data_IF_030769372430
#
_entry.id   IF_030769372430
#
_cell.length_a   1.000
_cell.length_b   1.000
_cell.length_c   1.000
_cell.angle_alpha   90.00
_cell.angle_beta   90.00
_cell.angle_gamma   90.00
#
_symmetry.space_group_name_H-M   'P 1'
#
loop_
_entity.id
_entity.type
_entity.pdbx_description
1 polymer ?
#
# COMPACT_ATOMS: atom_id res chain seq x y z
N UNK A 1 -27.84 -23.27 -44.55
CA UNK A 1 -26.94 -22.66 -44.55
C UNK A 1 -26.67 -21.95 -43.22
N UNK A 2 -26.09 -22.53 -41.94
CA UNK A 2 -25.64 -21.29 -41.20
C UNK A 2 -24.74 -20.17 -41.70
N UNK A 3 -24.52 -19.00 -41.36
CA UNK A 3 -23.60 -17.82 -41.72
C UNK A 3 -23.24 -17.05 -40.79
N UNK A 4 -21.43 -17.84 -40.24
CA UNK A 4 -21.47 -17.43 -38.82
C UNK A 4 -21.07 -15.25 -38.96
N UNK A 5 -21.26 -15.34 -37.67
CA UNK A 5 -21.31 -13.89 -37.29
C UNK A 5 -19.81 -13.11 -37.72
N UNK A 6 -18.95 -13.28 -37.59
CA UNK A 6 -17.94 -12.79 -38.47
C UNK A 6 -17.72 -12.69 -39.44
N UNK A 7 -18.93 -13.61 -40.71
CA UNK A 7 -18.68 -13.30 -41.86
C UNK A 7 -19.99 -12.04 -42.04
N UNK A 8 -20.66 -11.69 -41.32
CA UNK A 8 -21.92 -10.53 -41.63
C UNK A 8 -21.70 -9.82 -42.28
N UNK A 9 -20.47 -9.04 -41.70
CA UNK A 9 -20.15 -7.55 -42.34
C UNK A 9 -19.70 -7.83 -43.44
N UNK A 10 -18.50 -8.71 -43.73
CA UNK A 10 -18.34 -8.52 -44.93
C UNK A 10 -19.23 -9.05 -45.91
N UNK A 11 -20.34 -9.87 -45.72
CA UNK A 11 -21.42 -9.66 -46.53
C UNK A 11 -22.20 -8.74 -46.53
N UNK A 12 -22.53 -8.10 -45.95
CA UNK A 12 -23.25 -7.09 -46.27
C UNK A 12 -22.51 -5.63 -47.15
N UNK A 13 -20.97 -5.85 -47.03
CA UNK A 13 -20.48 -4.51 -47.66
C UNK A 13 -19.98 -5.16 -49.08
N UNK A 14 -20.41 -6.51 -49.16
CA UNK A 14 -20.63 -6.97 -50.63
C UNK A 14 -22.47 -7.35 -51.19
N UNK A 15 -23.03 -6.68 -50.57
CA UNK A 15 -24.17 -6.69 -51.17
C UNK A 15 -24.34 -5.20 -52.12
N UNK A 16 -25.03 -5.38 -53.27
CA UNK A 16 -25.41 -4.21 -54.05
C UNK A 16 -26.43 -2.95 -52.95
N UNK A 17 -25.97 -1.62 -53.30
CA UNK A 17 -26.80 -0.60 -52.71
C UNK A 17 -27.68 -0.27 -52.97
N UNK A 18 -28.35 -1.29 -53.99
CA UNK A 18 -29.70 -0.89 -54.48
C UNK A 18 -30.04 -2.69 -55.68
N UNK A 19 -30.47 -3.24 -54.47
CA UNK A 19 -31.22 -4.63 -55.37
C UNK A 19 -32.41 -4.29 -56.21
N UNK A 20 -32.01 -5.24 -57.36
CA UNK A 20 -33.00 -5.31 -58.35
C UNK A 20 -34.30 -6.12 -58.09
N UNK A 21 -35.20 -5.98 -58.95
CA UNK A 21 -36.62 -6.82 -58.16
C UNK A 21 -36.47 -8.54 -58.63
N UNK A 22 -35.38 -8.46 -59.44
CA UNK A 22 -34.93 -10.54 -59.50
C UNK A 22 -34.22 -10.53 -58.56
N UNK A 23 -33.58 -10.10 -57.82
CA UNK A 23 -32.32 -10.49 -56.58
C UNK A 23 -33.13 -10.04 -55.30
N UNK A 24 -34.20 -9.43 -54.85
CA UNK A 24 -35.18 -9.17 -54.18
C UNK A 24 -36.31 -10.08 -54.16
N UNK A 25 -36.53 -11.07 -55.22
CA UNK A 25 -37.57 -12.21 -55.50
C UNK A 25 -36.56 -13.24 -55.40
N UNK A 26 -35.50 -13.83 -54.71
CA UNK A 26 -34.82 -14.52 -54.75
C UNK A 26 -34.80 -15.36 -56.37
N UNK A 27 -34.78 -14.59 -57.55
CA UNK A 27 -34.91 -15.37 -58.67
C UNK A 27 -32.87 -14.76 -58.99
N UNK A 28 -32.18 -13.92 -58.69
CA UNK A 28 -30.76 -13.84 -59.37
C UNK A 28 -30.20 -13.52 -57.63
N UNK A 29 -28.81 -14.28 -57.40
CA UNK A 29 -28.23 -14.06 -56.19
C UNK A 29 -27.55 -12.59 -56.16
N UNK A 30 -27.64 -11.84 -55.31
CA UNK A 30 -27.34 -10.88 -54.65
C UNK A 30 -26.18 -10.09 -54.77
N UNK A 31 -25.03 -11.12 -55.18
CA UNK A 31 -23.42 -11.13 -54.87
C UNK A 31 -22.79 -11.19 -56.80
N UNK A 32 -23.50 -12.22 -57.44
CA UNK A 32 -23.10 -12.14 -58.41
C UNK A 32 -23.69 -11.89 -59.50
N UNK A 33 -25.21 -11.91 -59.24
CA UNK A 33 -26.48 -10.99 -60.37
C UNK A 33 -26.95 -12.51 -61.35
N UNK A 34 -25.96 -13.89 -61.45
CA UNK A 34 -26.68 -15.19 -61.98
C UNK A 34 -27.44 -15.34 -61.16
N UNK A 35 -28.47 -16.01 -62.30
CA UNK A 35 -29.59 -17.21 -62.08
C UNK A 35 -29.61 -18.31 -60.64
N UNK A 36 -30.50 -18.38 -60.02
CA UNK A 36 -30.71 -19.08 -58.52
C UNK A 36 -31.56 -20.11 -59.00
N UNK A 37 -31.63 -20.49 -60.13
CA UNK A 37 -32.11 -21.67 -60.93
C UNK A 37 -32.56 -22.64 -59.84
N UNK A 38 -32.54 -24.04 -59.59
CA UNK A 38 -32.72 -24.85 -59.10
C UNK A 38 -32.32 -25.61 -58.03
N UNK A 39 -31.37 -23.95 -57.27
CA UNK A 39 -30.59 -23.94 -56.35
C UNK A 39 -31.24 -23.23 -54.95
N UNK A 40 -31.15 -24.41 -53.63
CA UNK A 40 -31.34 -23.28 -53.05
C UNK A 40 -31.40 -22.30 -52.34
N UNK A 41 -31.51 -20.28 -52.37
CA UNK A 41 -31.09 -19.60 -52.42
C UNK A 41 -31.12 -19.60 -50.24
N UNK A 42 -30.02 -18.88 -50.45
CA UNK A 42 -29.64 -18.44 -48.84
C UNK A 42 -29.98 -17.40 -48.29
N UNK A 43 -30.49 -16.87 -46.95
CA UNK A 43 -31.08 -15.44 -46.66
C UNK A 43 -29.69 -15.12 -46.57
N UNK A 44 -29.27 -13.65 -46.54
CA UNK A 44 -28.24 -12.90 -46.74
C UNK A 44 -28.47 -11.71 -45.25
N UNK A 45 -30.17 -11.65 -44.84
CA UNK A 45 -30.21 -10.72 -43.81
C UNK A 45 -30.32 -11.53 -42.13
N UNK A 46 -30.54 -10.87 -40.71
CA UNK A 46 -30.94 -11.68 -40.10
C UNK A 46 -32.25 -12.15 -39.88
N UNK A 47 -33.57 -11.70 -40.72
CA UNK A 47 -34.32 -12.74 -40.83
C UNK A 47 -34.00 -13.35 -42.25
N UNK A 48 -34.86 -14.61 -42.79
CA UNK A 48 -35.13 -15.02 -43.62
C UNK A 48 -36.31 -14.31 -44.64
N UNK A 49 -37.00 -13.17 -44.33
CA UNK A 49 -37.75 -12.21 -45.11
C UNK A 49 -36.86 -10.94 -45.31
N UNK A 50 -35.74 -10.48 -44.97
CA UNK A 50 -35.09 -9.61 -45.30
C UNK A 50 -34.74 -9.29 -46.65
N UNK A 51 -35.31 -10.26 -47.41
CA UNK A 51 -35.29 -10.26 -49.05
C UNK A 51 -34.00 -9.94 -49.39
N UNK A 52 -33.02 -10.69 -49.29
CA UNK A 52 -31.97 -10.55 -49.64
C UNK A 52 -31.55 -12.13 -49.78
N UNK A 53 -30.93 -12.36 -51.11
CA UNK A 53 -30.56 -13.88 -51.22
C UNK A 53 -29.15 -14.27 -51.95
N UNK A 54 -28.37 -15.07 -51.07
CA UNK A 54 -27.22 -15.51 -52.01
C UNK A 54 -27.07 -17.14 -52.03
N UNK A 55 -26.24 -16.83 -53.43
CA UNK A 55 -25.75 -18.45 -54.21
C UNK A 55 -25.00 -19.07 -52.87
N UNK A 56 -24.83 -20.67 -53.11
CA UNK A 56 -24.06 -20.92 -51.92
C UNK A 56 -22.25 -21.11 -52.43
N UNK A 57 -21.95 -20.88 -53.74
CA UNK A 57 -20.40 -20.79 -54.02
C UNK A 57 -19.92 -19.26 -53.68
N UNK A 58 -21.35 -18.13 -53.96
CA UNK A 58 -20.59 -17.03 -53.65
C UNK A 58 -20.43 -16.71 -51.66
N UNK A 59 -21.11 -17.07 -51.02
CA UNK A 59 -21.20 -17.05 -49.25
C UNK A 59 -20.06 -18.18 -49.36
N UNK A 60 -19.66 -19.31 -49.53
CA UNK A 60 -18.74 -19.82 -49.61
C UNK A 60 -17.27 -19.37 -49.60
N UNK A 61 -17.50 -18.60 -51.13
CA UNK A 61 -16.16 -17.40 -51.08
C UNK A 61 -15.65 -16.18 -49.78
N UNK A 62 -16.89 -15.62 -49.46
CA UNK A 62 -17.49 -14.81 -48.76
C UNK A 62 -16.77 -15.12 -47.46
N UNK A 63 -17.44 -16.67 -46.69
CA UNK A 63 -17.87 -16.47 -45.47
C UNK A 63 -15.59 -17.02 -45.14
N UNK A 64 -14.93 -17.88 -46.37
CA UNK A 64 -13.63 -18.18 -46.36
C UNK A 64 -12.66 -17.06 -46.37
N UNK A 65 -13.11 -15.77 -47.00
CA UNK A 65 -12.03 -14.39 -46.84
C UNK A 65 -12.75 -13.95 -45.67
N UNK A 66 -13.77 -13.86 -44.99
CA UNK A 66 -14.03 -13.52 -43.65
C UNK A 66 -13.12 -14.16 -42.75
N UNK A 67 -13.52 -15.41 -42.41
CA UNK A 67 -12.02 -16.56 -42.01
C UNK A 67 -11.12 -15.99 -42.11
N UNK A 68 -10.32 -15.85 -42.78
CA UNK A 68 -9.23 -15.56 -43.68
C UNK A 68 -8.52 -14.24 -43.13
N UNK A 69 -9.57 -13.21 -43.15
CA UNK A 69 -9.55 -12.12 -42.17
C UNK A 69 -9.37 -11.91 -41.10
N UNK A 70 -10.14 -12.98 -40.58
CA UNK A 70 -10.54 -12.93 -38.66
C UNK A 70 -9.25 -13.01 -38.47
N UNK A 71 -8.61 -14.72 -39.02
CA UNK A 71 -7.87 -15.76 -37.91
C UNK A 71 -6.36 -14.28 -38.38
N UNK A 72 -6.23 -13.54 -39.40
CA UNK A 72 -5.17 -12.87 -39.22
C UNK A 72 -5.33 -11.21 -38.71
N UNK A 73 -6.55 -11.00 -38.81
CA UNK A 73 -6.35 -9.85 -37.57
C UNK A 73 -6.40 -10.23 -36.08
N UNK A 74 -6.89 -11.83 -35.51
CA UNK A 74 -6.58 -12.63 -34.38
C UNK A 74 -4.97 -12.43 -34.24
N UNK A 75 -4.10 -12.79 -35.38
CA UNK A 75 -2.69 -13.05 -35.21
C UNK A 75 -1.83 -11.46 -35.15
N UNK A 76 -2.24 -10.49 -35.67
CA UNK A 76 -2.04 -9.22 -35.75
C UNK A 76 -2.35 -8.65 -34.49
N UNK A 77 -3.24 -8.78 -33.57
CA UNK A 77 -3.53 -8.30 -32.39
C UNK A 77 -3.03 -9.30 -31.01
N UNK A 78 -2.50 -10.49 -31.70
CA UNK A 78 -1.24 -11.35 -30.07
C UNK A 78 0.02 -11.08 -30.88
N UNK A 79 0.31 -10.46 -31.53
CA UNK A 79 1.61 -10.15 -32.06
C UNK A 79 2.02 -8.54 -31.04
N UNK A 80 0.39 -7.78 -31.25
CA UNK A 80 0.69 -5.96 -31.14
C UNK A 80 0.33 -6.26 -29.23
N UNK A 81 -0.51 -7.57 -28.84
CA UNK A 81 -0.44 -7.48 -27.36
C UNK A 81 1.18 -8.02 -26.82
N UNK A 82 1.85 -8.16 -27.64
CA UNK A 82 3.39 -9.29 -27.12
C UNK A 82 4.11 -8.12 -27.29
N UNK A 83 4.21 -7.75 -28.11
CA UNK A 83 5.17 -5.78 -28.42
C UNK A 83 6.04 -5.48 -27.37
N UNK A 84 4.85 -4.71 -26.50
CA UNK A 84 4.93 -3.91 -25.51
C UNK A 84 5.95 -4.95 -24.16
N UNK A 85 5.55 -6.18 -23.63
CA UNK A 85 6.67 -6.92 -23.26
C UNK A 85 7.58 -6.63 -23.72
N UNK A 86 7.84 -7.41 -25.32
CA UNK A 86 9.40 -7.89 -25.62
C UNK A 86 10.01 -6.41 -25.35
N UNK A 87 9.65 -5.23 -25.55
CA UNK A 87 10.08 -3.87 -25.68
C UNK A 87 10.46 -3.54 -23.71
N UNK A 88 9.73 -4.15 -23.28
CA UNK A 88 9.86 -4.52 -21.77
C UNK A 88 11.04 -4.64 -21.01
N UNK A 89 11.28 -5.94 -21.21
CA UNK A 89 12.13 -7.51 -21.03
C UNK A 89 13.93 -6.60 -20.73
N UNK A 90 13.88 -6.37 -21.53
CA UNK A 90 15.76 -5.36 -21.87
C UNK A 90 15.69 -4.15 -20.78
N UNK A 91 14.73 -3.38 -20.70
CA UNK A 91 14.28 -2.18 -19.71
C UNK A 91 14.68 -3.06 -18.65
N UNK A 92 14.35 -3.59 -17.71
CA UNK A 92 13.66 -4.56 -16.28
C UNK A 92 14.97 -5.39 -16.36
N UNK A 93 15.55 -6.18 -17.04
CA UNK A 93 16.82 -6.91 -16.89
C UNK A 93 17.98 -6.15 -16.59
N UNK A 94 18.26 -4.89 -17.41
CA UNK A 94 19.11 -3.92 -17.03
C UNK A 94 19.37 -2.64 -16.20
N UNK A 95 17.69 -2.88 -15.43
CA UNK A 95 17.72 -2.24 -13.91
C UNK A 95 18.10 -3.48 -13.20
N UNK A 96 17.35 -4.46 -13.11
CA UNK A 96 17.82 -5.40 -11.74
C UNK A 96 19.08 -5.59 -11.91
N UNK A 97 19.89 -5.38 -12.92
CA UNK A 97 21.40 -5.95 -12.75
C UNK A 97 22.01 -4.52 -11.98
N UNK A 98 21.68 -3.57 -12.24
CA UNK A 98 21.85 -1.96 -11.72
C UNK A 98 21.49 -2.44 -10.13
N UNK A 99 20.78 -2.56 -9.88
CA UNK A 99 20.46 -2.91 -8.35
C UNK A 99 21.26 -3.43 -7.50
N UNK A 100 21.32 -4.81 -8.34
CA UNK A 100 22.18 -5.42 -8.16
C UNK A 100 23.72 -5.48 -7.86
N UNK A 101 24.60 -4.56 -8.90
CA UNK A 101 26.03 -4.12 -8.53
C UNK A 101 25.67 -3.09 -7.61
N UNK A 102 24.87 -2.57 -7.48
CA UNK A 102 24.86 -0.95 -6.26
C UNK A 102 24.66 -2.34 -4.74
N UNK A 103 23.63 -3.26 -5.02
CA UNK A 103 23.63 -3.72 -3.70
C UNK A 103 25.48 -4.73 -3.12
N UNK A 104 25.80 -4.93 -4.73
CA UNK A 104 27.01 -5.71 -3.89
C UNK A 104 28.32 -4.67 -3.63
N UNK A 105 28.46 -3.43 -4.40
CA UNK A 105 28.91 -2.72 -3.83
C UNK A 105 28.33 -2.17 -2.19
N UNK A 106 27.41 -2.29 -1.88
CA UNK A 106 27.04 -1.78 -0.44
C UNK A 106 27.24 -2.49 0.80
N UNK A 107 27.57 -3.93 0.25
CA UNK A 107 27.77 -5.07 1.06
C UNK A 107 29.39 -5.25 1.39
N UNK A 108 29.90 -4.76 0.12
CA UNK A 108 31.80 -4.66 0.07
C UNK A 108 31.90 -3.42 0.47
N UNK A 109 31.39 -2.45 1.09
CA UNK A 109 31.84 -1.00 1.88
C UNK A 109 31.39 -1.72 3.32
N UNK A 110 30.43 -2.56 2.96
CA UNK A 110 29.90 -2.84 4.96
C UNK A 110 30.99 -3.65 5.24
N UNK A 111 31.44 -4.50 4.36
CA UNK A 111 32.67 -5.52 4.92
C UNK A 111 34.21 -4.95 4.59
N UNK A 112 34.16 -3.75 4.64
CA UNK A 112 35.60 -3.19 4.48
C UNK A 112 35.64 -2.15 5.29
N UNK A 113 34.32 -1.95 5.87
CA UNK A 113 34.35 -0.95 7.28
C UNK A 113 34.19 -1.95 8.43
N UNK A 114 33.90 -2.97 8.68
CA UNK A 114 34.31 -4.31 9.10
C UNK A 114 35.40 -4.60 9.90
N UNK A 115 36.34 -4.37 8.78
CA UNK A 115 37.79 -4.97 8.21
C UNK A 115 38.93 -3.70 9.12
N UNK A 116 39.89 -4.29 9.79
CA UNK A 116 40.91 -3.64 10.15
C UNK A 116 41.68 -2.84 8.87
N UNK A 117 41.75 -3.11 7.53
CA UNK A 117 42.41 -2.93 6.60
C UNK A 117 42.39 -1.81 5.92
N UNK A 118 41.18 -1.22 6.07
CA UNK A 118 40.99 0.08 5.81
C UNK A 118 41.02 1.23 6.07
N UNK A 119 41.42 2.76 5.79
CA UNK A 119 41.90 3.85 6.77
C UNK A 119 40.07 4.05 6.71
N UNK A 120 39.60 4.65 8.53
CA UNK A 120 38.60 5.35 8.60
C UNK A 120 38.19 6.42 7.43
N UNK A 121 39.00 6.75 7.21
CA UNK A 121 38.64 8.51 5.98
C UNK A 121 38.28 7.57 4.71
N UNK A 122 38.66 6.94 4.41
CA UNK A 122 38.72 6.30 3.01
C UNK A 122 37.59 5.26 3.02
N UNK A 123 37.09 4.74 4.23
CA UNK A 123 35.57 4.34 4.63
C UNK A 123 34.53 5.04 4.11
N UNK A 124 34.90 6.42 5.08
CA UNK A 124 33.98 7.77 4.74
C UNK A 124 33.85 7.94 3.11
N UNK A 125 34.78 8.36 2.38
CA UNK A 125 34.50 8.41 0.76
C UNK A 125 33.66 7.71 0.22
N UNK A 126 33.73 5.99 0.29
CA UNK A 126 33.53 4.66 -0.21
C UNK A 126 31.75 5.20 0.20
N UNK A 127 31.55 5.02 1.42
CA UNK A 127 29.86 5.96 1.29
C UNK A 127 29.34 6.68 0.73
N UNK A 128 30.23 7.84 0.52
CA UNK A 128 29.91 8.94 -0.56
C UNK A 128 29.81 8.74 -1.91
N UNK A 129 30.53 7.91 -2.17
CA UNK A 129 30.55 7.43 -3.61
C UNK A 129 29.28 6.24 -3.58
N UNK A 130 28.74 5.46 -2.80
CA UNK A 130 27.96 4.32 -2.88
C UNK A 130 26.61 5.03 -2.67
N UNK A 131 26.57 6.07 -1.66
CA UNK A 131 25.02 7.16 -1.91
C UNK A 131 24.87 7.65 -3.05
N UNK A 132 25.59 8.50 -3.64
CA UNK A 132 25.63 8.91 -5.10
C UNK A 132 25.59 7.64 -6.07
N UNK A 133 25.76 6.53 -6.35
CA UNK A 133 25.50 5.27 -6.69
C UNK A 133 24.28 5.15 -7.05
N UNK A 134 23.73 5.01 -5.54
CA UNK A 134 22.45 5.04 -5.12
C UNK A 134 21.09 5.09 -5.82
N UNK A 135 21.58 6.82 -5.43
CA UNK A 135 20.66 7.82 -6.26
C UNK A 135 20.68 7.95 -7.26
N UNK A 136 21.59 7.81 -7.72
CA UNK A 136 21.47 7.68 -9.36
C UNK A 136 20.59 6.74 -9.89
N UNK A 137 20.02 5.85 -9.47
CA UNK A 137 19.17 4.52 -9.56
C UNK A 137 18.18 5.44 -10.43
N UNK A 138 17.86 5.32 -11.66
CA UNK A 138 16.71 5.44 -12.47
C UNK A 138 15.28 4.62 -12.09
N UNK A 139 14.48 5.43 -12.38
CA UNK A 139 12.98 4.42 -11.58
C UNK A 139 13.01 3.32 -12.16
N UNK A 140 12.11 2.47 -11.44
CA UNK A 140 11.73 0.91 -12.25
C UNK A 140 10.71 1.23 -13.35
N UNK A 141 11.53 0.73 -14.36
CA UNK A 141 10.48 0.79 -15.52
C UNK A 141 9.21 -0.11 -15.77
N UNK A 142 8.19 1.04 -16.07
CA UNK A 142 6.75 0.55 -15.58
C UNK A 142 6.27 -0.75 -16.26
N UNK A 143 5.70 -1.63 -15.94
CA UNK A 143 5.41 -2.91 -16.97
C UNK A 143 4.27 -3.09 -17.26
N UNK A 144 4.22 -3.47 -18.65
CA UNK A 144 2.87 -3.26 -19.48
C UNK A 144 2.08 -4.41 -18.30
N UNK A 145 1.01 -4.01 -18.65
CA UNK A 145 -0.34 -4.67 -18.22
C UNK A 145 -0.79 -5.72 -17.94
N UNK A 146 -0.40 -6.50 -19.16
CA UNK A 146 -0.08 -8.21 -18.93
C UNK A 146 1.31 -8.57 -18.36
N UNK A 147 2.16 -8.46 -17.48
CA UNK A 147 2.92 -8.56 -16.71
C UNK A 147 2.87 -7.99 -15.59
N UNK A 148 2.16 -7.40 -15.02
CA UNK A 148 2.07 -6.99 -13.69
C UNK A 148 2.46 -7.56 -12.31
N UNK A 149 2.73 -9.33 -12.55
CA UNK A 149 2.78 -9.82 -11.47
C UNK A 149 5.02 -9.70 -11.30
N UNK A 150 4.96 -9.96 -12.51
CA UNK A 150 6.37 -8.74 -13.01
C UNK A 150 7.13 -7.82 -11.84
N UNK A 151 6.29 -7.01 -11.54
CA UNK A 151 6.46 -5.89 -10.25
C UNK A 151 6.97 -6.07 -9.58
N UNK A 152 6.47 -7.13 -8.81
CA UNK A 152 6.75 -7.49 -7.58
C UNK A 152 8.01 -7.91 -7.47
N UNK A 153 8.83 -8.20 -8.09
CA UNK A 153 10.58 -8.88 -8.43
C UNK A 153 10.94 -7.54 -8.22
N UNK A 154 10.78 -6.59 -9.01
CA UNK A 154 11.56 -5.30 -9.14
C UNK A 154 11.39 -4.24 -7.19
N UNK A 155 10.33 -5.12 -7.08
CA UNK A 155 10.20 -4.13 -5.88
C UNK A 155 10.61 -4.99 -4.34
N UNK A 156 10.96 -6.29 -4.86
CA UNK A 156 11.87 -7.28 -3.84
C UNK A 156 13.51 -6.94 -3.80
N UNK A 157 13.90 -6.70 -5.62
CA UNK A 157 15.28 -6.24 -5.38
C UNK A 157 15.82 -4.78 -4.98
N UNK A 158 14.62 -4.11 -5.25
CA UNK A 158 14.75 -2.67 -4.25
C UNK A 158 14.87 -2.74 -2.91
N UNK A 159 13.85 -3.23 -2.41
CA UNK A 159 13.68 -3.50 -0.99
C UNK A 159 15.37 -4.19 -0.16
N UNK A 160 15.81 -5.07 -1.26
CA UNK A 160 17.20 -5.80 -0.67
C UNK A 160 18.20 -4.69 -0.83
N UNK A 161 18.31 -3.96 -1.78
CA UNK A 161 19.21 -3.28 -1.85
C UNK A 161 19.24 -2.02 -0.98
N UNK A 162 18.05 -1.43 -0.80
CA UNK A 162 17.54 -0.47 0.74
C UNK A 162 18.00 -1.18 1.68
N UNK A 163 17.92 -2.30 1.78
CA UNK A 163 18.82 -3.25 3.44
C UNK A 163 20.12 -3.30 3.48
N UNK A 164 20.87 -3.04 2.15
CA UNK A 164 22.34 -3.63 2.10
C UNK A 164 22.80 -2.32 1.96
N UNK A 165 22.08 -0.88 2.02
CA UNK A 165 22.65 0.42 2.03
C UNK A 165 22.54 0.54 3.69
N UNK A 166 21.39 0.26 4.32
CA UNK A 166 21.53 0.47 5.90
C UNK A 166 22.66 -0.36 6.37
N UNK A 167 22.62 -1.50 6.38
CA UNK A 167 23.91 -2.41 6.73
C UNK A 167 25.38 -1.25 6.97
N UNK A 168 25.31 -0.90 4.89
CA UNK A 168 26.92 -0.37 4.99
C UNK A 168 26.46 1.01 5.98
N UNK A 169 25.42 1.73 5.85
CA UNK A 169 25.94 2.95 6.72
C UNK A 169 26.02 3.06 7.93
N UNK A 170 25.35 1.58 8.74
CA UNK A 170 25.37 1.42 10.01
C UNK A 170 27.20 0.95 10.06
N UNK A 171 27.64 0.18 9.20
CA UNK A 171 29.15 -0.56 9.30
C UNK A 171 30.04 0.56 9.51
N UNK A 172 29.84 1.68 8.33
CA UNK A 172 30.69 2.54 8.21
C UNK A 172 30.45 3.84 9.58
N UNK A 173 29.03 4.12 10.00
CA UNK A 173 29.17 4.89 11.49
C UNK A 173 29.82 4.17 12.55
N UNK A 174 29.71 2.81 12.91
CA UNK A 174 30.32 2.35 13.94
C UNK A 174 31.96 2.41 13.85
N UNK A 175 32.37 1.82 12.56
CA UNK A 175 33.77 2.20 11.87
C UNK A 175 34.40 3.84 12.57
N UNK A 176 33.82 4.71 12.09
CA UNK A 176 34.12 6.38 11.98
C UNK A 176 33.61 6.86 13.46
N UNK A 177 33.02 6.26 14.44
CA UNK A 177 32.55 6.60 15.83
C UNK A 177 33.78 6.10 16.61
N UNK A 178 34.13 5.12 15.87
CA UNK A 178 35.24 4.24 16.88
C UNK A 178 36.49 4.88 16.54
N UNK A 179 36.71 5.26 15.37
CA UNK A 179 37.82 6.01 14.80
C UNK A 179 38.25 7.51 15.72
N UNK A 180 36.34 7.82 16.04
CA UNK A 180 36.87 9.42 16.79
C UNK A 180 37.25 9.19 18.37
N UNK A 181 36.65 8.16 18.64
CA UNK A 181 36.67 7.96 20.28
C UNK A 181 38.64 7.44 20.61
N UNK A 182 38.74 6.80 19.52
CA UNK A 182 40.88 6.59 19.74
C UNK A 182 41.42 7.65 19.68
N UNK A 183 40.79 8.74 18.61
CA UNK A 183 41.85 9.84 18.07
C UNK A 183 41.63 11.12 19.50
N UNK A 184 40.47 10.81 20.15
CA UNK A 184 39.97 12.12 21.51
C UNK A 184 40.41 11.09 22.28
N UNK A 185 41.42 9.83 22.35
CA UNK A 185 41.65 9.65 23.54
C UNK A 185 43.13 10.22 24.11
N UNK A 186 43.09 10.13 25.39
CA UNK A 186 44.38 11.44 25.74
C UNK A 186 45.68 9.76 25.69
N UNK A 187 46.96 10.96 25.17
CA UNK A 187 48.02 9.77 25.37
C UNK A 187 48.43 8.96 26.52
N UNK A 188 48.25 9.51 27.73
CA UNK A 188 48.34 8.97 28.61
C UNK A 188 46.94 8.51 29.34
N UNK A 189 46.27 7.93 28.62
CA UNK A 189 44.95 7.81 29.55
C UNK A 189 45.26 6.98 31.68
N UNK A 190 44.97 7.95 31.89
CA UNK A 190 45.18 7.05 33.53
C UNK A 190 44.08 5.98 33.45
N UNK A 191 45.36 5.01 34.17
CA UNK A 191 45.08 3.59 33.51
C UNK A 191 44.48 3.18 34.95
N UNK A 192 42.72 2.32 35.25
CA UNK A 192 42.52 2.46 36.04
C UNK A 192 43.02 0.73 36.56
N UNK A 193 43.58 0.82 37.67
CA UNK A 193 44.01 -0.35 38.15
C UNK A 193 43.60 -1.95 37.90
N UNK A 194 42.60 -2.10 37.00
CA UNK A 194 41.54 -3.08 36.85
C UNK A 194 42.27 -3.70 35.53
N UNK A 195 42.64 -3.09 34.62
CA UNK A 195 43.00 -3.28 32.94
C UNK A 195 44.61 -3.18 32.72
N UNK A 196 45.16 -4.85 33.12
CA UNK A 196 46.23 -4.88 32.48
C UNK A 196 45.78 -5.87 30.94
N UNK A 197 45.66 -5.28 30.12
CA UNK A 197 45.40 -5.72 28.72
C UNK A 197 47.02 -6.80 28.67
N UNK A 198 46.84 -7.94 28.33
CA UNK A 198 48.05 -8.97 27.97
C UNK A 198 48.72 -8.28 26.54
N UNK A 199 49.64 -8.64 26.62
CA UNK A 199 50.73 -8.31 25.25
C UNK A 199 49.82 -8.81 23.78
N UNK A 200 49.48 -9.25 24.45
CA UNK A 200 48.55 -10.23 22.31
C UNK A 200 47.07 -9.40 22.47
N UNK A 201 46.70 -8.50 22.89
CA UNK A 201 45.50 -7.83 22.67
C UNK A 201 45.58 -7.12 21.29
N UNK A 202 44.37 -7.19 20.37
CA UNK A 202 44.37 -6.62 18.85
C UNK A 202 44.19 -5.33 19.28
N UNK A 203 43.49 -4.70 20.34
CA UNK A 203 43.02 -3.35 20.06
C UNK A 203 41.62 -3.28 20.16
N UNK A 204 40.68 -4.67 19.58
CA UNK A 204 39.27 -4.55 19.46
C UNK A 204 38.87 -4.47 20.64
N UNK A 205 38.74 -3.13 21.24
CA UNK A 205 37.61 -2.42 22.66
C UNK A 205 36.38 -2.93 21.69
N UNK A 206 35.74 -4.03 21.84
CA UNK A 206 34.09 -3.94 21.37
C UNK A 206 33.20 -2.22 22.77
N UNK A 207 32.55 -1.93 21.57
CA UNK A 207 31.84 -0.23 22.42
C UNK A 207 31.23 -1.08 23.81
N UNK A 208 31.22 -2.29 24.17
CA UNK A 208 30.24 -3.04 25.19
C UNK A 208 31.31 -2.94 26.16
N UNK A 209 32.64 -2.31 26.05
CA UNK A 209 33.43 -1.67 27.28
C UNK A 209 33.29 -0.31 28.08
N UNK A 210 32.64 0.51 26.52
CA UNK A 210 32.54 2.01 27.31
C UNK A 210 31.13 1.72 28.48
N UNK A 211 31.19 1.29 29.53
CA UNK A 211 30.42 1.50 30.52
C UNK A 211 29.89 2.88 30.90
N UNK A 212 29.80 3.75 30.00
CA UNK A 212 29.03 4.63 30.34
C UNK A 212 27.52 4.55 30.32
N UNK A 213 26.98 3.83 31.40
CA UNK A 213 25.91 3.37 31.56
C UNK A 213 25.28 4.55 31.74
N UNK A 214 23.68 3.72 31.33
CA UNK A 214 23.02 5.18 30.57
C UNK A 214 22.65 6.34 31.54
N UNK A 215 22.89 6.36 32.31
CA UNK A 215 23.06 7.97 33.44
C UNK A 215 23.89 9.06 32.85
N UNK A 216 24.71 8.32 31.95
CA UNK A 216 26.16 8.77 31.39
C UNK A 216 25.27 10.06 30.34
N UNK A 217 24.66 9.05 29.60
CA UNK A 217 24.45 10.26 28.71
C UNK A 217 23.35 10.76 28.48
N UNK A 218 22.57 10.81 29.73
CA UNK A 218 21.25 12.52 29.93
C UNK A 218 22.01 12.93 30.86
N UNK A 219 23.42 12.94 31.39
CA UNK A 219 24.35 13.77 31.80
C UNK A 219 25.10 14.60 31.12
N UNK A 220 25.46 14.21 29.92
CA UNK A 220 26.33 14.70 28.64
C UNK A 220 25.48 15.67 27.32
N UNK A 221 23.91 14.81 27.61
CA UNK A 221 23.04 15.94 26.72
C UNK A 221 22.67 17.12 27.79
N UNK A 222 22.47 16.96 29.27
CA UNK A 222 21.99 18.01 29.96
C UNK A 222 23.29 19.30 29.76
N UNK A 223 24.13 18.59 29.84
CA UNK A 223 25.83 19.45 29.84
C UNK A 223 25.93 20.48 28.30
N UNK A 224 25.51 20.13 27.23
CA UNK A 224 24.94 20.45 25.77
C UNK A 224 23.86 20.54 25.69
N UNK A 225 22.83 21.14 26.88
CA UNK A 225 21.77 22.09 26.51
C UNK A 225 20.31 21.01 26.26
N UNK A 226 20.82 19.93 26.49
CA UNK A 226 19.48 19.18 25.83
C UNK A 226 18.96 18.12 27.42
N UNK A 227 17.77 18.10 27.49
CA UNK A 227 16.97 17.57 28.51
C UNK A 227 15.80 16.68 28.55
N UNK A 228 16.33 15.40 28.76
CA UNK A 228 15.65 14.02 28.81
C UNK A 228 15.53 13.36 30.10
N UNK A 229 14.02 12.69 30.68
CA UNK A 229 14.02 12.22 31.45
C UNK A 229 14.56 10.72 31.86
N UNK A 230 15.40 10.14 33.19
CA UNK A 230 15.65 9.57 33.10
C UNK A 230 14.55 8.51 34.30
N UNK A 231 14.82 6.83 33.68
CA UNK A 231 13.34 5.48 34.36
C UNK A 231 14.18 5.56 35.63
N UNK A 232 13.16 5.17 36.13
CA UNK A 232 13.64 4.67 37.81
C UNK A 232 13.86 2.97 37.43
N UNK A 233 14.90 2.69 38.48
CA UNK A 233 15.04 0.99 38.56
C UNK A 233 14.00 0.57 38.80
N UNK A 234 13.10 -0.61 38.60
CA UNK A 234 12.17 -1.50 39.45
C UNK A 234 13.36 -3.18 39.39
N UNK A 235 13.41 -3.65 40.86
CA UNK A 235 13.92 -4.92 41.11
C UNK A 235 13.04 -5.65 40.18
N UNK A 236 13.83 -6.91 39.65
CA UNK A 236 13.38 -7.90 38.89
C UNK A 236 12.31 -9.31 39.80
N UNK A 237 11.42 -9.70 39.06
CA UNK A 237 10.58 -9.84 39.84
C UNK A 237 10.90 -11.34 39.55
N UNK A 238 10.45 -12.37 40.37
CA UNK A 238 10.89 -13.67 40.88
C UNK A 238 11.01 -14.71 39.49
N UNK A 239 9.62 -14.39 38.88
CA UNK A 239 9.22 -14.99 37.50
C UNK A 239 10.15 -14.77 36.33
N UNK A 240 11.34 -14.07 36.72
CA UNK A 240 12.59 -13.99 35.35
C UNK A 240 13.53 -14.77 36.27
N UNK A 241 13.82 -15.04 37.50
CA UNK A 241 14.85 -15.74 37.88
C UNK A 241 14.26 -17.64 37.51
N UNK A 242 13.39 -18.13 37.04
CA UNK A 242 12.62 -19.26 36.95
C UNK A 242 12.99 -19.23 35.23
N UNK A 243 12.98 -18.64 34.60
CA UNK A 243 13.26 -18.33 32.84
C UNK A 243 14.50 -18.69 32.20
N UNK A 244 15.38 -18.39 33.25
CA UNK A 244 16.68 -18.38 33.38
C UNK A 244 17.61 -19.57 33.44
N UNK A 245 16.74 -20.42 33.68
CA UNK A 245 17.55 -21.81 33.87
C UNK A 245 16.92 -22.73 33.17
N UNK A 246 15.90 -22.52 31.98
CA UNK A 246 15.15 -23.23 31.29
C UNK A 246 15.11 -23.89 29.71
N UNK A 247 16.30 -21.98 29.57
CA UNK A 247 16.02 -22.29 27.60
C UNK A 247 17.32 -22.58 27.31
N UNK A 248 17.59 -23.41 26.81
CA UNK A 248 18.97 -23.01 25.65
C UNK A 248 19.20 -22.52 24.17
N UNK A 249 20.27 -21.76 24.20
CA UNK A 249 20.02 -21.11 22.93
C UNK A 249 19.43 -21.54 21.61
N UNK A 250 18.54 -20.42 21.32
CA UNK A 250 18.01 -20.04 20.28
C UNK A 250 18.60 -18.88 19.85
N UNK A 251 18.68 -18.67 19.15
CA UNK A 251 19.54 -17.06 18.05
C UNK A 251 18.62 -15.94 18.22
N UNK A 252 18.61 -15.22 18.88
CA UNK A 252 17.70 -14.09 18.92
C UNK A 252 17.69 -13.16 17.29
N UNK A 253 16.84 -13.08 16.96
CA UNK A 253 16.67 -11.72 15.75
C UNK A 253 16.86 -10.69 16.74
N UNK A 254 17.79 -10.05 15.75
CA UNK A 254 18.21 -8.17 16.04
C UNK A 254 16.72 -7.98 16.36
N UNK A 255 16.56 -6.61 17.45
CA UNK A 255 15.50 -5.71 17.54
C UNK A 255 15.46 -4.63 16.44
N UNK A 256 14.73 -4.32 16.37
CA UNK A 256 14.13 -3.32 15.26
C UNK A 256 14.44 -2.29 16.27
N UNK A 257 14.92 -0.62 16.11
CA UNK A 257 15.39 0.24 16.49
C UNK A 257 14.11 0.85 17.60
N UNK A 258 13.86 0.55 18.56
CA UNK A 258 12.85 1.11 19.33
C UNK A 258 12.37 1.74 19.51
N UNK A 259 10.87 2.14 18.53
CA UNK A 259 9.47 3.18 17.70
C UNK A 259 9.45 3.98 20.03
N UNK A 260 9.61 3.21 20.74
CA UNK A 260 9.31 4.21 21.99
C UNK A 260 9.99 4.97 22.20
N UNK A 261 11.29 5.17 21.88
CA UNK A 261 12.06 6.42 22.30
C UNK A 261 11.88 7.60 21.82
N UNK A 262 11.08 7.59 20.38
CA UNK A 262 10.54 8.99 19.43
C UNK A 262 9.19 9.22 19.68
N UNK A 263 8.40 8.26 19.72
CA UNK A 263 6.85 8.26 19.36
C UNK A 263 6.53 9.32 20.53
N UNK A 264 6.69 9.45 22.02
CA UNK A 264 5.70 9.30 23.10
C UNK A 264 5.97 11.09 22.93
N UNK A 265 6.71 11.66 22.68
CA UNK A 265 7.05 12.72 22.52
C UNK A 265 6.27 13.52 21.33
N UNK A 266 6.05 13.39 20.44
CA UNK A 266 5.66 13.32 19.27
C UNK A 266 4.08 12.75 19.48
N UNK A 267 3.83 11.81 20.02
CA UNK A 267 1.99 11.63 20.04
C UNK A 267 1.22 12.62 21.34
N UNK A 268 2.18 13.03 22.66
CA UNK A 268 1.97 13.47 23.48
C UNK A 268 1.83 15.21 22.60
N UNK A 269 2.12 15.43 21.58
CA UNK A 269 1.99 17.07 21.31
C UNK A 269 0.62 17.18 20.59
N UNK A 270 0.22 15.51 19.48
CA UNK A 270 -1.21 15.59 19.41
C UNK A 270 -2.12 15.07 20.58
N UNK A 271 -1.58 15.08 21.79
CA UNK A 271 -3.00 14.42 23.07
C UNK A 271 -3.22 13.53 23.04
N UNK A 272 -2.26 12.32 22.19
CA UNK A 272 -2.27 10.80 22.40
C UNK A 272 -1.63 10.28 23.40
N UNK A 273 -2.41 10.55 24.32
CA UNK A 273 -1.89 9.15 25.89
C UNK A 273 -1.99 7.95 25.87
N UNK A 274 -1.82 6.89 26.96
CA UNK A 274 -1.97 5.74 26.78
C UNK A 274 -3.40 5.24 26.72
N UNK A 275 -4.56 6.41 27.37
CA UNK A 275 -5.91 6.14 27.37
C UNK A 275 -6.46 5.80 25.92
N UNK A 276 -5.98 6.64 25.04
CA UNK A 276 -6.51 6.82 23.77
C UNK A 276 -5.21 6.02 22.67
N UNK A 277 -4.69 6.07 23.02
CA UNK A 277 -3.45 5.20 22.32
C UNK A 277 -3.91 3.90 21.25
N UNK A 278 -5.21 3.47 21.98
CA UNK A 278 -5.71 1.95 21.09
C UNK A 278 -6.47 2.58 19.88
N UNK A 279 -7.12 3.78 20.29
CA UNK A 279 -8.15 4.31 19.59
C UNK A 279 -7.33 5.45 18.43
N UNK A 280 -6.18 5.95 18.67
CA UNK A 280 -5.27 6.49 17.69
C UNK A 280 -4.83 5.59 17.23
N UNK A 281 -4.57 4.78 16.94
CA UNK A 281 -3.71 3.61 16.30
C UNK A 281 -4.85 2.69 15.61
N UNK A 282 -6.08 2.70 16.23
CA UNK A 282 -7.12 2.04 15.31
C UNK A 282 -7.58 3.37 13.99
N UNK A 283 -7.51 4.37 14.13
CA UNK A 283 -7.67 5.29 13.55
C UNK A 283 -6.21 5.16 12.43
N UNK A 284 -5.20 5.04 12.65
CA UNK A 284 -3.92 5.34 11.92
C UNK A 284 -4.43 3.89 10.77
N UNK A 285 -4.62 2.75 11.55
CA UNK A 285 -4.85 1.32 10.80
C UNK A 285 -5.74 1.67 10.05
N UNK A 286 -6.84 2.18 10.16
CA UNK A 286 -7.87 2.59 8.91
C UNK A 286 -7.27 4.16 7.79
N UNK A 287 -6.73 4.72 8.09
CA UNK A 287 -5.86 5.44 7.16
C UNK A 287 -4.85 5.08 6.36
N UNK A 288 -3.80 4.10 6.93
CA UNK A 288 -2.95 3.61 6.14
C UNK A 288 -3.56 2.56 4.91
N UNK A 289 -4.32 1.66 6.23
CA UNK A 289 -5.00 0.22 5.20
C UNK A 289 -6.16 0.58 4.19
N UNK A 290 -6.77 1.61 4.26
CA UNK A 290 -7.98 1.45 3.74
C UNK A 290 -8.33 3.10 2.98
N UNK A 291 -8.71 3.94 3.89
CA UNK A 291 -8.12 5.44 3.60
C UNK A 291 -7.24 6.38 1.96
N UNK A 292 -6.09 5.53 2.53
CA UNK A 292 -5.02 6.24 1.89
C UNK A 292 -4.66 5.04 0.07
N UNK A 293 -4.52 5.89 -1.11
CA UNK A 293 -4.36 5.32 -1.93
C UNK A 293 -5.22 4.39 -2.71
N UNK A 294 -5.56 3.49 -3.16
CA UNK A 294 -6.68 2.71 -4.56
C UNK A 294 -8.06 3.55 -4.20
N UNK A 295 -8.45 3.82 -2.70
CA UNK A 295 -9.38 4.10 -2.66
C UNK A 295 -9.92 5.60 -3.06
N UNK A 296 -9.02 6.46 -3.79
CA UNK A 296 -9.31 7.80 -4.19
C UNK A 296 -9.72 7.53 -5.27
N UNK A 297 -9.11 6.23 -6.13
CA UNK A 297 -9.66 6.03 -7.67
C UNK A 297 -11.03 5.69 -7.56
N UNK A 298 -11.49 4.57 -6.56
CA UNK A 298 -12.63 3.96 -6.41
C UNK A 298 -13.77 5.41 -5.86
N UNK A 299 -13.54 6.16 -5.44
CA UNK A 299 -13.96 7.03 -5.43
C UNK A 299 -14.33 8.49 -6.17
N UNK A 300 -13.10 8.67 -7.17
CA UNK A 300 -13.58 9.20 -8.22
C UNK A 300 -14.16 9.14 -9.27
N UNK A 301 -14.70 7.41 -9.02
CA UNK A 301 -15.61 6.89 -10.20
C UNK A 301 -16.99 7.75 -10.01
N UNK A 302 -17.49 7.67 -11.27
CA UNK A 302 -18.82 7.71 -11.83
C UNK A 302 -19.96 6.73 -10.90
N UNK A 303 -19.42 5.29 -10.23
CA UNK A 303 -20.41 4.65 -9.83
C UNK A 303 -19.30 4.91 -8.42
N UNK A 304 -18.61 5.67 -8.31
CA UNK A 304 -18.11 5.96 -6.83
C UNK A 304 -19.06 6.01 -5.66
N UNK A 305 -18.53 6.07 -4.20
CA UNK A 305 -18.71 6.76 -3.26
C UNK A 305 -19.20 7.72 -2.88
N UNK A 306 -19.94 8.45 -2.38
CA UNK A 306 -20.27 9.61 -1.81
C UNK A 306 -19.25 9.62 -0.56
N UNK A 307 -18.71 10.99 -0.33
CA UNK A 307 -17.71 11.57 0.72
C UNK A 307 -18.71 10.78 1.86
N UNK A 308 -20.04 11.11 2.33
CA UNK A 308 -20.58 10.58 3.38
C UNK A 308 -20.74 9.45 3.67
N UNK A 309 -20.59 8.17 2.68
CA UNK A 309 -20.44 6.30 2.40
C UNK A 309 -19.11 6.43 3.03
N UNK A 310 -17.79 6.78 2.34
CA UNK A 310 -16.47 7.14 2.92
C UNK A 310 -16.47 7.07 4.32
N UNK A 311 -17.28 8.57 5.33
CA UNK A 311 -17.36 8.76 6.70
C UNK A 311 -17.71 8.17 7.06
N UNK A 312 -19.43 7.36 6.75
CA UNK A 312 -19.47 6.32 7.78
C UNK A 312 -18.97 4.97 7.42
N UNK A 313 -18.37 4.80 6.50
CA UNK A 313 -17.38 3.43 6.20
C UNK A 313 -15.87 3.56 7.32
N UNK A 314 -15.48 4.62 7.44
CA UNK A 314 -14.41 5.01 7.89
C UNK A 314 -14.82 4.86 9.20
N UNK A 315 -15.54 5.42 9.96
CA UNK A 315 -16.35 5.34 11.53
C UNK A 315 -15.95 3.75 11.92
N UNK A 316 -17.28 2.84 10.92
CA UNK A 316 -17.48 1.44 11.25
C UNK A 316 -15.92 0.39 11.62
N UNK A 317 -15.01 0.64 10.58
CA UNK A 317 -14.12 0.45 10.21
C UNK A 317 -12.81 0.47 11.38
N UNK A 318 -13.34 1.60 12.43
CA UNK A 318 -12.15 2.07 12.95
C UNK A 318 -12.59 1.20 14.29
N UNK A 319 -14.00 1.24 14.45
CA UNK A 319 -14.47 0.03 15.46
C UNK A 319 -14.15 -1.29 15.18
N UNK A 320 -14.32 -1.68 14.38
CA UNK A 320 -13.29 -3.30 14.21
C UNK A 320 -12.24 -2.75 13.75
N UNK A 321 -11.31 -1.91 13.53
CA UNK A 321 -9.70 -1.86 13.85
C UNK A 321 -9.47 -1.95 15.14
N UNK A 322 -10.46 -1.09 16.37
CA UNK A 322 -9.85 -0.92 17.23
C UNK A 322 -10.47 -2.29 18.27
N UNK A 323 -11.57 -2.99 17.68
CA UNK A 323 -11.70 -4.42 18.19
C UNK A 323 -10.74 -5.58 17.83
N UNK A 324 -10.64 -5.53 16.51
CA UNK A 324 -8.85 -6.80 16.45
C UNK A 324 -7.84 -5.95 17.03
N UNK A 325 -7.20 -4.96 16.83
CA UNK A 325 -6.15 -4.60 18.31
C UNK A 325 -6.28 -5.05 19.42
N UNK A 326 -7.11 -4.72 19.99
CA UNK A 326 -7.60 -5.14 21.30
C UNK A 326 -7.71 -6.42 21.45
N UNK A 327 -8.14 -7.46 20.87
CA UNK A 327 -8.18 -9.01 20.64
C UNK A 327 -6.58 -9.73 20.28
N UNK A 328 -5.77 -8.59 19.61
CA UNK A 328 -4.81 -8.75 19.36
C UNK A 328 -3.19 -8.81 20.48
N UNK A 329 -3.70 -8.21 21.22
CA UNK A 329 -2.65 -8.43 22.49
C UNK A 329 -2.94 -9.33 23.38
N UNK A 330 -3.83 -9.82 23.37
CA UNK A 330 -4.17 -11.10 24.42
C UNK A 330 -4.41 -12.52 23.59
N UNK A 331 -4.98 -12.28 22.04
CA UNK A 331 -4.92 -13.98 21.49
C UNK A 331 -3.84 -13.61 20.36
N UNK A 332 -3.40 -12.67 20.06
CA UNK A 332 -2.15 -12.63 19.11
C UNK A 332 -2.53 -12.05 17.71
N UNK A 333 -1.44 -11.64 17.35
CA UNK A 333 -1.70 -10.93 16.04
C UNK A 333 -2.61 -11.05 14.82
N UNK A 334 -2.67 -12.58 14.76
CA UNK A 334 -3.62 -13.17 13.77
C UNK A 334 -5.17 -12.23 13.72
N UNK A 335 -5.32 -11.88 14.80
CA UNK A 335 -6.43 -11.22 14.91
C UNK A 335 -7.13 -9.77 14.44
N UNK A 336 -5.86 -9.34 13.57
CA UNK A 336 -6.12 -8.40 13.06
C UNK A 336 -6.61 -8.69 11.77
N UNK A 337 -6.55 -10.22 11.14
CA UNK A 337 -7.23 -10.82 10.10
C UNK A 337 -9.05 -10.37 9.56
N UNK A 338 -9.51 -10.06 11.15
CA UNK A 338 -10.92 -9.96 11.16
C UNK A 338 -10.91 -8.43 10.78
N UNK A 339 -10.31 -7.56 10.79
CA UNK A 339 -10.47 -6.50 10.17
C UNK A 339 -10.15 -5.84 8.57
N UNK A 340 -8.99 -7.27 8.40
CA UNK A 340 -8.83 -7.10 6.52
C UNK A 340 -9.92 -7.58 6.04
N UNK A 341 -10.30 -8.65 6.54
CA UNK A 341 -11.90 -9.54 5.69
C UNK A 341 -13.06 -8.69 5.57
N UNK A 342 -13.32 -8.07 6.92
CA UNK A 342 -14.20 -6.65 6.52
C UNK A 342 -13.85 -5.53 6.29
N UNK A 343 -12.72 -4.87 5.85
CA UNK A 343 -12.71 -3.72 4.94
C UNK A 343 -12.05 -4.41 3.70
N UNK A 344 -11.83 -5.22 3.25
CA UNK A 344 -11.91 -5.85 2.16
C UNK A 344 -13.23 -6.27 1.45
N UNK A 345 -14.20 -6.66 2.17
CA UNK A 345 -15.34 -7.66 1.99
C UNK A 345 -15.96 -6.99 0.56
N UNK A 346 -15.99 -7.64 -0.50
CA UNK A 346 -16.46 -7.11 -1.73
C UNK A 346 -18.23 -6.84 -1.73
N UNK A 347 -19.05 -7.83 -1.10
CA UNK A 347 -20.68 -7.82 -0.71
C UNK A 347 -20.54 -7.10 0.32
N UNK A 348 -20.04 -6.75 1.41
CA UNK A 348 -20.16 -6.48 2.47
C UNK A 348 -21.30 -4.26 1.79
N UNK A 349 -22.28 -4.50 2.44
CA UNK A 349 -22.72 -3.17 2.13
C UNK A 349 -22.18 -1.92 3.20
N UNK A 350 -21.92 -0.99 2.90
CA UNK A 350 -21.29 -0.12 3.58
C UNK A 350 -21.75 0.85 4.85
N UNK A 351 -21.36 1.25 5.87
CA UNK A 351 -22.17 1.52 7.08
C UNK A 351 -22.90 3.01 6.45
N UNK A 352 -23.58 3.48 7.80
CA UNK A 352 -24.30 4.62 7.23
C UNK A 352 -25.76 4.40 6.22
N UNK A 353 -26.09 3.36 6.46
CA UNK A 353 -27.58 2.94 5.98
C UNK A 353 -27.29 2.94 4.14
N UNK A 354 -26.40 2.60 3.75
CA UNK A 354 -25.85 2.80 2.46
C UNK A 354 -25.82 1.23 1.49
N UNK A 355 -26.43 1.73 0.80
CA UNK A 355 -26.83 0.65 -0.56
C UNK A 355 -25.08 0.01 -1.40
N UNK A 356 -24.24 0.94 -0.66
CA UNK A 356 -22.88 0.61 -1.79
C UNK A 356 -22.09 -0.49 -0.74
N UNK A 357 -21.67 -1.25 -2.29
CA UNK A 357 -20.34 -2.21 -2.03
C UNK A 357 -19.77 -2.28 -2.67
N UNK A 358 -18.60 -2.43 -2.37
CA UNK A 358 -17.06 -2.63 -3.40
C UNK A 358 -17.61 -3.44 -4.66
N UNK A 359 -18.15 -4.64 -4.78
CA UNK A 359 -18.56 -5.20 -5.86
C UNK A 359 -19.35 -4.31 -7.00
N UNK A 360 -19.70 -3.14 -6.86
CA UNK A 360 -20.92 -2.17 -7.71
C UNK A 360 -20.03 -1.84 -8.63
N UNK A 361 -18.13 -0.88 -8.10
CA UNK A 361 -17.73 -0.29 -8.71
C UNK A 361 -17.28 -0.57 -10.09
N UNK A 362 -17.20 0.00 -10.97
CA UNK A 362 -16.37 -0.43 -12.42
C UNK A 362 -14.86 -0.60 -12.01
N UNK A 363 -14.67 0.50 -11.02
CA UNK A 363 -12.68 0.56 -11.27
C UNK A 363 -12.41 -0.83 -10.42
N UNK A 364 -10.89 -1.07 -10.95
CA UNK A 364 -10.18 -2.56 -9.89
C UNK A 364 -9.77 -2.24 -8.84
N UNK A 365 -10.58 -3.06 -7.88
CA UNK A 365 -11.15 -3.13 -6.44
C UNK A 365 -9.47 -4.28 -5.75
N UNK A 366 -9.04 -4.76 -7.28
CA UNK A 366 -8.07 -5.76 -6.39
C UNK A 366 -7.20 -5.35 -5.77
N UNK A 367 -5.93 -3.93 -5.98
CA UNK A 367 -5.45 -2.70 -5.50
C UNK A 367 -5.88 -2.80 -4.15
N UNK A 368 -7.14 -2.08 -3.90
CA UNK A 368 -7.52 -2.19 -2.01
C UNK A 368 -7.58 -3.28 -1.71
N UNK A 369 -7.93 -4.05 -1.99
CA UNK A 369 -8.06 -5.61 -1.22
C UNK A 369 -6.19 -5.91 -0.88
N UNK A 370 -5.68 -6.12 -1.86
CA UNK A 370 -3.58 -6.35 -1.51
C UNK A 370 -3.87 -4.94 -0.90
N UNK A 371 -3.96 -4.06 -0.86
CA UNK A 371 -3.66 -2.72 0.23
C UNK A 371 -3.45 -3.17 1.38
N UNK A 372 -5.23 -3.38 1.90
CA UNK A 372 -5.67 -4.22 3.16
C UNK A 372 -4.46 -5.03 4.17
N UNK A 373 -4.66 -5.94 2.83
CA UNK A 373 -3.91 -7.10 3.41
C UNK A 373 -2.20 -7.06 3.73
N UNK A 374 -1.65 -6.06 2.90
CA UNK A 374 -0.07 -5.56 2.98
C UNK A 374 -0.12 -4.57 3.99
N UNK A 375 -1.01 -4.02 4.38
CA UNK A 375 -1.38 -3.12 5.41
C UNK A 375 -1.20 -3.95 7.23
N UNK A 376 -2.09 -4.73 6.98
CA UNK A 376 -2.51 -5.60 8.24
C UNK A 376 -1.50 -6.57 8.52
N UNK A 377 -0.84 -7.37 7.67
CA UNK A 377 -0.03 -7.64 7.85
C UNK A 377 1.29 -7.09 8.41
N UNK A 378 1.79 -5.74 7.83
CA UNK A 378 2.81 -5.12 8.27
C UNK A 378 2.33 -5.11 9.59
N UNK A 379 1.60 -4.69 10.12
CA UNK A 379 1.00 -4.11 11.43
C UNK A 379 1.28 -5.76 12.16
N UNK A 380 0.92 -6.71 12.01
CA UNK A 380 0.65 -7.93 12.81
C UNK A 380 2.37 -8.39 12.83
N UNK A 381 3.51 -8.00 11.47
CA UNK A 381 4.81 -8.35 12.02
C UNK A 381 5.51 -7.54 13.22
N UNK A 382 4.70 -6.16 13.18
CA UNK A 382 5.90 -5.22 14.17
C UNK A 382 5.15 -5.79 15.21
N UNK A 383 3.86 -6.61 15.50
CA UNK A 383 3.21 -7.28 16.64
C UNK A 383 4.64 -8.14 17.23
N UNK A 384 4.68 -8.95 16.12
CA UNK A 384 5.42 -10.06 16.48
C UNK A 384 7.07 -9.67 17.05
N UNK A 385 7.52 -8.70 16.34
CA UNK A 385 8.48 -8.32 16.61
C UNK A 385 8.93 -7.54 17.41
N UNK A 386 7.99 -6.33 17.26
CA UNK A 386 8.54 -5.56 18.64
C UNK A 386 7.17 -5.83 19.46
N UNK A 387 6.62 -6.23 19.57
CA UNK A 387 5.45 -5.97 20.88
C UNK A 387 4.11 -5.27 20.22
N UNK A 388 2.99 -5.79 20.93
CA UNK A 388 1.76 -4.98 20.58
C UNK A 388 1.59 -3.59 20.66
N UNK A 389 2.53 -3.01 21.62
CA UNK A 389 2.44 -1.53 22.14
C UNK A 389 3.08 -0.75 21.12
N UNK A 390 4.16 -1.42 20.45
CA UNK A 390 5.21 -0.65 19.28
C UNK A 390 4.38 -0.38 17.86
N UNK A 391 3.35 -1.36 18.03
CA UNK A 391 2.52 -1.71 16.70
C UNK A 391 1.38 -0.41 16.94
N UNK A 392 0.70 -0.02 18.33
CA UNK A 392 0.26 0.72 18.17
C UNK A 392 0.62 2.06 18.00
N UNK A 393 1.94 2.51 18.66
CA UNK A 393 2.54 3.60 18.63
C UNK A 393 3.09 4.13 17.09
N UNK A 394 3.51 3.20 15.62
CA UNK A 394 3.40 3.41 14.62
C UNK A 394 2.23 3.72 14.14
N UNK A 395 0.87 3.07 14.54
CA UNK A 395 -0.25 3.64 13.56
C UNK A 395 -1.00 4.46 14.44
N UNK A 396 -0.77 4.91 15.45
CA UNK A 396 -0.78 6.23 16.03
C UNK A 396 -0.51 7.24 15.35
N UNK A 397 0.99 7.58 15.46
CA UNK A 397 1.78 8.36 15.00
C UNK A 397 1.51 8.70 13.48
N UNK A 398 0.93 7.35 12.39
CA UNK A 398 0.37 7.52 11.46
C UNK A 398 -0.70 8.33 11.27
N UNK A 399 -1.50 8.01 12.31
CA UNK A 399 -3.11 8.67 12.51
C UNK A 399 -3.08 10.22 12.90
N UNK A 400 -1.86 10.70 13.61
CA UNK A 400 -1.67 11.67 14.25
C UNK A 400 -1.03 12.99 12.79
N UNK A 401 -0.39 12.11 11.99
CA UNK A 401 -0.41 12.91 11.21
C UNK A 401 -1.05 13.07 9.70
N UNK A 402 -1.85 11.84 9.45
CA UNK A 402 -2.52 11.84 8.45
C UNK A 402 -4.59 11.97 8.74
N UNK A 403 -4.82 11.94 9.88
CA UNK A 403 -6.03 11.99 10.62
C UNK A 403 -6.37 12.52 12.01
N UNK A 404 -5.47 13.30 11.97
CA UNK A 404 -5.82 14.36 13.12
C UNK A 404 -7.50 14.54 13.87
N UNK A 405 -7.92 14.66 13.26
CA UNK A 405 -9.49 15.15 13.08
C UNK A 405 -10.28 14.18 12.61
N UNK A 406 -10.04 12.89 12.94
CA UNK A 406 -11.16 11.98 12.43
C UNK A 406 -11.76 11.54 13.73
N UNK A 407 -13.04 10.76 13.39
CA UNK A 407 -13.87 10.41 14.96
C UNK A 407 -12.92 9.20 15.51
N UNK A 408 -12.49 9.44 17.04
CA UNK A 408 -11.86 8.50 18.20
C UNK A 408 -10.57 9.16 17.67
N UNK A 409 -10.16 10.58 17.39
CA UNK A 409 -9.05 10.75 18.12
C UNK A 409 -9.16 12.33 19.09
N UNK A 410 -8.51 12.29 19.58
CA UNK A 410 -8.32 13.60 20.88
C UNK A 410 -9.06 14.64 20.38
N UNK A 411 -8.82 15.23 19.27
CA UNK A 411 -9.45 16.34 18.73
C UNK A 411 -10.56 16.73 18.52
N UNK A 412 -11.13 14.86 18.22
CA UNK A 412 -12.43 15.19 17.42
C UNK A 412 -13.71 16.12 18.22
N UNK A 413 -13.81 15.90 19.37
CA UNK A 413 -14.67 16.77 20.17
C UNK A 413 -14.78 18.05 19.74
N UNK A 414 -13.29 18.61 19.48
CA UNK A 414 -13.31 19.88 18.79
C UNK A 414 -13.30 20.55 17.75
N UNK A 415 -13.54 19.51 17.20
CA UNK A 415 -13.54 19.57 15.53
C UNK A 415 -15.00 19.21 15.47
N UNK A 416 -16.23 18.17 16.43
CA UNK A 416 -17.32 18.47 16.17
C UNK A 416 -17.81 20.08 16.84
N UNK A 417 -17.26 20.55 17.71
CA UNK A 417 -17.59 21.84 18.09
C UNK A 417 -17.48 22.78 17.30
N UNK A 418 -16.43 23.07 16.65
CA UNK A 418 -16.46 24.27 15.64
C UNK A 418 -17.46 23.45 14.45
N UNK A 419 -17.63 22.48 13.74
CA UNK A 419 -18.30 22.18 12.58
C UNK A 419 -20.19 22.74 13.29
N UNK A 420 -20.10 22.20 14.67
CA UNK A 420 -21.84 22.60 15.02
C UNK A 420 -22.27 24.51 14.98
N UNK A 421 -21.04 24.91 15.59
CA UNK A 421 -21.13 26.16 15.62
C UNK A 421 -21.44 27.16 14.17
N UNK A 422 -20.66 26.60 12.63
CA UNK A 422 -20.72 26.52 12.12
C UNK A 422 -21.77 26.70 10.99
N UNK A 423 -22.54 25.00 11.85
CA UNK A 423 -23.94 24.24 10.80
C UNK A 423 -25.00 25.09 11.42
N UNK A 424 -24.90 25.51 12.83
CA UNK A 424 -25.80 26.72 13.45
C UNK A 424 -26.39 28.25 12.68
N UNK A 425 -25.45 28.64 11.46
CA UNK A 425 -25.32 29.95 10.56
C UNK A 425 -25.90 29.26 9.23
N UNK A 426 -25.53 28.52 8.97
CA UNK A 426 -26.02 27.58 7.74
C UNK A 426 -27.22 28.16 7.51
N UNK A 427 -28.59 28.02 6.24
CA UNK A 427 -29.22 28.00 5.74
C UNK A 427 -29.10 26.09 5.30
N UNK A 428 -30.21 25.74 5.92
CA UNK A 428 -30.29 24.17 6.24
C UNK A 428 -31.19 23.79 5.55
N UNK A 429 -32.19 24.51 4.17
CA UNK A 429 -33.58 24.21 3.76
C UNK A 429 -33.65 23.01 2.65
N UNK A 430 -32.28 22.90 2.50
CA UNK A 430 -31.92 21.66 1.42
C UNK A 430 -31.45 20.58 2.03
N UNK A 431 -31.15 20.53 3.66
CA UNK A 431 -30.82 19.90 4.33
C UNK A 431 -31.34 18.43 4.53
N UNK A 432 -30.45 17.16 4.51
CA UNK A 432 -31.49 16.13 5.21
C UNK A 432 -32.19 16.06 6.39
N UNK A 433 -33.23 15.66 6.99
CA UNK A 433 -34.49 15.76 7.90
C UNK A 433 -33.36 15.27 9.12
N UNK A 434 -32.93 14.59 8.99
CA UNK A 434 -31.35 13.96 10.51
C UNK A 434 -30.85 15.31 10.35
N UNK A 435 -30.75 16.34 9.74
CA UNK A 435 -29.99 17.49 10.39
C UNK A 435 -30.87 18.67 11.10
N UNK A 436 -31.86 18.43 11.12
CA UNK A 436 -32.88 19.27 11.67
C UNK A 436 -32.77 19.40 13.21
N UNK A 437 -32.78 18.83 13.98
CA UNK A 437 -32.31 18.78 15.33
C UNK A 437 -30.99 18.73 15.56
N UNK A 438 -30.17 19.87 15.84
CA UNK A 438 -28.58 20.22 15.98
C UNK A 438 -28.48 19.98 17.35
N UNK A 439 -29.20 19.27 18.26
CA UNK A 439 -28.82 18.38 19.50
C UNK A 439 -28.47 17.02 19.35
N UNK A 440 -28.98 16.64 18.94
CA UNK A 440 -29.00 15.16 18.05
C UNK A 440 -28.06 15.08 17.54
N UNK A 441 -28.25 15.54 16.21
CA UNK A 441 -26.66 15.62 15.35
C UNK A 441 -25.14 15.85 16.13
N UNK A 442 -25.24 16.88 17.05
CA UNK A 442 -23.91 16.65 18.00
C UNK A 442 -23.94 15.34 18.38
N UNK A 443 -24.73 15.20 19.05
CA UNK A 443 -24.94 13.99 20.42
C UNK A 443 -24.39 12.86 19.30
N UNK A 444 -25.21 12.06 17.57
CA UNK A 444 -24.52 11.73 17.30
C UNK A 444 -22.73 11.59 16.48
N UNK A 445 -22.93 12.87 16.51
CA UNK A 445 -21.13 12.85 16.14
C UNK A 445 -20.09 12.80 17.12
N UNK A 446 -20.17 12.79 17.91
CA UNK A 446 -20.05 12.61 19.43
C UNK A 446 -20.01 10.90 19.86
N UNK A 447 -20.61 10.60 19.19
CA UNK A 447 -20.70 8.63 19.68
C UNK A 447 -20.99 7.86 18.76
N UNK A 448 -21.99 8.59 17.97
CA UNK A 448 -22.01 7.18 16.56
C UNK A 448 -22.22 8.42 15.42
N UNK A 449 -20.87 9.04 14.58
CA UNK A 449 -21.55 9.33 13.60
C UNK A 449 -21.97 8.58 12.21
N UNK A 450 -21.85 7.58 12.00
CA UNK A 450 -22.50 6.79 10.82
C UNK A 450 -23.86 6.92 10.89
N UNK A 451 -24.69 6.89 12.14
CA UNK A 451 -25.78 6.39 12.39
C UNK A 451 -26.85 7.79 12.08
N UNK A 452 -26.45 8.90 11.63
CA UNK A 452 -26.86 9.86 10.73
C UNK A 452 -27.26 9.66 9.72
N UNK A 453 -26.41 8.72 8.85
CA UNK A 453 -26.80 7.92 7.85
C UNK A 453 -25.75 9.13 7.08
N UNK A 454 -25.57 7.93 5.75
CA UNK A 454 -24.41 8.78 4.67
C UNK A 454 -24.86 10.17 3.71
N UNK A 455 -26.45 9.99 3.39
CA UNK A 455 -26.73 11.28 3.13
C UNK A 455 -27.27 12.69 3.96
N UNK A 456 -26.66 12.24 5.00
CA UNK A 456 -26.54 13.18 6.15
C UNK A 456 -24.99 14.11 6.51
N UNK A 457 -23.99 13.40 6.80
CA UNK A 457 -22.81 12.90 6.40
C UNK A 457 -22.08 13.79 5.28
N UNK A 458 -23.22 12.94 3.82
CA UNK A 458 -22.46 13.76 2.74
C UNK A 458 -22.52 15.31 2.32
N UNK A 459 -23.92 15.67 2.80
CA UNK A 459 -24.10 16.86 3.13
C UNK A 459 -23.20 17.55 4.14
N UNK A 460 -23.05 17.29 5.23
CA UNK A 460 -21.84 17.76 6.23
C UNK A 460 -20.54 18.00 5.52
N UNK A 461 -20.01 16.81 4.73
CA UNK A 461 -18.50 16.73 3.93
C UNK A 461 -19.10 18.11 2.87
N UNK A 462 -19.74 18.28 2.01
CA UNK A 462 -20.11 18.90 1.13
C UNK A 462 -19.99 20.33 1.40
N UNK A 463 -20.01 21.29 2.22
CA UNK A 463 -20.21 21.81 3.17
C UNK A 463 -18.78 22.36 3.76
N UNK A 464 -17.85 21.35 3.99
CA UNK A 464 -16.11 21.17 4.66
C UNK A 464 -16.58 21.90 6.19
N UNK A 465 -17.43 21.47 6.47
CA UNK A 465 -17.54 21.12 7.97
C UNK A 465 -17.07 20.94 8.78
N UNK A 466 -16.19 19.38 8.59
CA UNK A 466 -15.80 19.02 9.53
C UNK A 466 -13.79 18.16 8.89
N UNK A 467 -13.84 19.08 8.05
CA UNK A 467 -12.31 19.66 7.82
C UNK A 467 -11.51 20.60 8.68
#
# INVERSE_FOLDING_TARGET
MHIPEYAHALIRSALPSVPTSRQVGAVDCCLCNRPLEDRLPVALGPTPESGLFGCHPCLRRLVTRARRARDAALTQDAEQALAPAAAWQPARERHLARLDRVRQAAEAVAELAGGDRTEPLQVAWLLVSLESAYTWIPDAPEPPATLADEAAELKEEGFRLDLAMITAREAVADRLAHHLINEALPPEPEMCEEFECPQDCSGRHDSSHIDCGPDEVFEDLLRHGVTVERPEPEPPSPRLMALLEGAGTEEKPTPLPSIEEGAAAVLAHFGIDTDVLVSAAAIGLVADAWREGPLDRIHAADDGPSDGEIFAQSVDLYRWARAALLAARDDGPEELLAFAAIASDLDLPWAGGSPFTLRAVSEPVAELVQQVDDRVWFTMEVIRRQGWRAALLHRALSAASRAPHHFGMPSWPGTVRTAMERLALLDRSDAPEALADLTAVQAALLEAPDELGAAALDWISRQALLE
#
